data_IF_851622406938
#
_entry.id   IF_851622406938
#
_cell.length_a   1.000
_cell.length_b   1.000
_cell.length_c   1.000
_cell.angle_alpha   90.00
_cell.angle_beta   90.00
_cell.angle_gamma   90.00
#
_symmetry.space_group_name_H-M   'P 1'
#
loop_
_entity.id
_entity.type
_entity.pdbx_description
1 polymer ?
#
# COMPACT_ATOMS: atom_id res chain seq x y z
N UNK A 1 7.84 -8.73 41.49
CA UNK A 1 8.42 -8.51 40.46
C UNK A 1 6.86 -7.90 39.26
N UNK A 2 7.32 -6.49 39.25
CA UNK A 2 6.25 -6.44 37.81
C UNK A 2 7.05 -6.29 36.80
N UNK A 3 6.76 -6.68 35.56
CA UNK A 3 7.75 -6.24 34.25
C UNK A 3 7.82 -4.88 34.35
N UNK A 4 8.38 -4.27 33.96
CA UNK A 4 8.77 -2.64 33.68
C UNK A 4 8.05 -2.43 32.13
N UNK A 5 7.15 -2.14 31.83
CA UNK A 5 6.79 -1.85 30.04
C UNK A 5 8.10 -1.42 29.50
N UNK A 6 7.40 -2.48 28.23
CA UNK A 6 8.12 -2.35 26.99
C UNK A 6 7.58 -0.98 26.03
N UNK A 7 8.29 -0.29 26.86
CA UNK A 7 8.83 1.17 25.77
C UNK A 7 10.68 1.80 25.51
N UNK A 8 11.22 1.44 25.29
CA UNK A 8 12.27 1.01 24.79
C UNK A 8 12.30 0.88 23.51
N UNK A 9 13.41 1.95 22.10
CA UNK A 9 13.44 1.63 21.01
C UNK A 9 14.00 0.01 20.58
N UNK A 10 13.35 -0.09 19.45
CA UNK A 10 13.12 -1.13 19.30
C UNK A 10 14.44 -2.28 18.99
N UNK A 11 14.59 -3.36 19.11
CA UNK A 11 16.03 -4.08 19.19
C UNK A 11 16.34 -4.43 18.04
N UNK A 12 17.28 -4.83 17.64
CA UNK A 12 17.89 -4.84 15.38
C UNK A 12 17.21 -6.37 15.03
N UNK A 13 16.98 -7.45 16.19
CA UNK A 13 15.35 -8.61 15.59
C UNK A 13 14.14 -8.17 15.01
N UNK A 14 13.61 -6.96 16.39
CA UNK A 14 12.53 -6.37 15.84
C UNK A 14 12.46 -5.89 14.51
N UNK A 15 13.55 -4.76 14.68
CA UNK A 15 13.36 -4.38 13.43
C UNK A 15 13.30 -5.10 11.95
N UNK A 16 14.47 -5.70 12.28
CA UNK A 16 14.89 -6.60 11.24
C UNK A 16 12.90 -7.31 11.00
N UNK A 17 12.38 -7.90 11.92
CA UNK A 17 11.70 -8.74 11.79
C UNK A 17 10.08 -7.72 10.90
N UNK A 18 9.91 -6.50 11.78
CA UNK A 18 9.21 -5.37 11.35
C UNK A 18 9.44 -4.82 10.09
N UNK A 19 10.93 -4.81 9.27
CA UNK A 19 11.18 -4.74 7.87
C UNK A 19 10.71 -5.68 7.03
N UNK A 20 10.97 -7.09 7.29
CA UNK A 20 10.32 -8.75 6.64
C UNK A 20 8.97 -8.37 6.48
N UNK A 21 8.47 -8.28 7.24
CA UNK A 21 7.02 -8.08 8.01
C UNK A 21 6.20 -6.94 6.86
N UNK A 22 6.93 -5.72 6.85
CA UNK A 22 6.22 -4.46 5.63
C UNK A 22 6.68 -5.21 4.23
N UNK A 23 7.54 -5.76 3.96
CA UNK A 23 7.89 -6.44 2.40
C UNK A 23 7.11 -7.55 2.52
N UNK A 24 6.39 -8.59 3.31
CA UNK A 24 5.49 -9.67 2.91
C UNK A 24 4.61 -8.82 2.65
N UNK A 25 3.96 -8.24 3.25
CA UNK A 25 2.42 -7.24 3.32
C UNK A 25 2.40 -6.63 1.73
N UNK A 26 3.49 -6.06 1.47
CA UNK A 26 3.61 -5.18 0.22
C UNK A 26 3.25 -6.26 -0.91
N UNK A 27 4.39 -7.16 -0.99
CA UNK A 27 4.21 -8.67 -1.85
C UNK A 27 2.53 -9.49 -2.02
N UNK A 28 2.22 -9.39 -0.81
CA UNK A 28 0.69 -9.64 -0.85
C UNK A 28 -0.15 -8.84 -1.47
N UNK A 29 -0.70 -7.59 -0.90
CA UNK A 29 -1.39 -5.95 -1.40
C UNK A 29 -0.58 -6.70 -2.75
N UNK A 30 0.28 -6.13 -3.68
CA UNK A 30 0.45 -5.76 -4.48
C UNK A 30 0.00 -7.11 -5.62
N UNK A 31 0.27 -8.31 -5.13
CA UNK A 31 -0.50 -9.33 -6.02
C UNK A 31 -1.72 -9.65 -6.11
N UNK A 32 -2.47 -9.28 -4.67
CA UNK A 32 -3.94 -9.25 -5.05
C UNK A 32 -4.24 -8.19 -6.19
N UNK A 33 -3.84 -6.69 -5.58
CA UNK A 33 -4.02 -5.70 -6.90
C UNK A 33 -4.14 -6.28 -8.64
N UNK A 34 -2.85 -7.22 -8.49
CA UNK A 34 -2.53 -7.37 -9.47
C UNK A 34 -3.28 -8.63 -10.09
N UNK A 35 -4.37 -9.52 -9.55
CA UNK A 35 -5.24 -10.48 -9.76
C UNK A 35 -6.53 -9.52 -10.27
N UNK A 36 -6.79 -8.69 -9.15
CA UNK A 36 -7.84 -8.07 -9.39
C UNK A 36 -7.92 -6.90 -10.79
N UNK A 37 -7.09 -6.94 -11.15
CA UNK A 37 -6.47 -5.37 -12.39
C UNK A 37 -6.50 -6.80 -13.68
N UNK A 38 -5.88 -8.04 -13.49
CA UNK A 38 -5.67 -8.92 -14.55
C UNK A 38 -7.52 -9.67 -14.87
N UNK A 39 -8.50 -9.73 -14.01
CA UNK A 39 -9.06 -10.24 -14.32
C UNK A 39 -10.57 -9.27 -14.80
N UNK A 40 -10.02 -7.94 -14.55
CA UNK A 40 -11.18 -6.71 -15.08
C UNK A 40 -12.29 -6.86 -14.14
N UNK A 41 -11.59 -6.85 -12.91
CA UNK A 41 -12.33 -6.08 -11.87
C UNK A 41 -12.26 -4.74 -11.55
N UNK A 42 -13.49 -4.09 -11.46
CA UNK A 42 -13.44 -2.00 -11.56
C UNK A 42 -12.35 -1.79 -10.55
N UNK A 43 -11.79 -0.38 -10.51
CA UNK A 43 -10.94 -0.08 -9.50
C UNK A 43 -11.73 0.15 -8.52
N UNK A 44 -13.08 1.00 -8.14
CA UNK A 44 -14.23 1.32 -7.40
C UNK A 44 -14.90 -0.23 -6.50
N UNK A 45 -14.06 -1.33 -7.41
CA UNK A 45 -15.75 -2.25 -6.79
C UNK A 45 -14.93 -2.48 -4.62
N UNK A 46 -16.01 -2.91 -4.60
CA UNK A 46 -15.53 -3.27 -2.75
C UNK A 46 -14.69 -4.42 -2.46
N UNK A 47 -14.42 -5.21 -3.62
CA UNK A 47 -13.05 -5.66 -3.57
C UNK A 47 -11.82 -5.12 -3.82
N UNK A 48 -11.55 -4.22 -4.37
CA UNK A 48 -10.94 -3.86 -4.87
C UNK A 48 -10.40 -2.73 -3.35
N UNK A 49 -11.40 -2.05 -3.23
CA UNK A 49 -11.21 -0.96 -2.22
C UNK A 49 -11.03 -1.34 -0.93
N UNK A 50 -11.00 -2.90 -0.27
CA UNK A 50 -10.44 -3.59 0.41
C UNK A 50 -9.45 -3.98 0.44
N UNK A 51 -8.33 -4.46 -0.70
CA UNK A 51 -7.24 -4.32 -0.98
C UNK A 51 -6.71 -3.14 -0.81
N UNK A 52 -7.06 -2.01 -0.93
CA UNK A 52 -6.41 -0.29 -0.92
C UNK A 52 -6.50 -0.15 0.53
N UNK A 53 -7.70 -0.14 1.25
CA UNK A 53 -7.54 -0.44 2.62
C UNK A 53 -6.25 -0.98 3.50
N UNK A 54 -5.79 -1.93 3.25
CA UNK A 54 -4.80 -3.05 3.32
C UNK A 54 -3.44 -1.90 2.94
N UNK A 55 -3.57 -1.54 1.41
CA UNK A 55 -2.27 -0.26 0.95
C UNK A 55 -2.68 0.76 2.16
N UNK A 56 -3.54 1.04 2.03
CA UNK A 56 -3.23 2.57 3.10
C UNK A 56 -2.60 2.45 4.45
N UNK A 57 -2.93 1.57 5.32
CA UNK A 57 -2.67 1.03 6.26
C UNK A 57 -0.76 0.39 6.62
N UNK A 58 -0.73 -0.11 5.26
CA UNK A 58 0.66 -0.54 4.81
C UNK A 58 1.88 0.78 4.79
N UNK A 59 0.90 1.74 3.99
CA UNK A 59 1.63 3.39 3.83
C UNK A 59 1.65 3.46 5.35
N UNK A 60 1.07 3.49 6.39
CA UNK A 60 1.17 3.99 7.54
C UNK A 60 2.13 3.41 8.69
N UNK A 61 2.88 2.66 8.56
CA UNK A 61 4.25 1.93 8.67
C UNK A 61 5.21 2.76 8.41
N UNK A 62 5.63 4.06 7.42
CA UNK A 62 6.21 4.94 7.01
C UNK A 62 5.78 6.35 8.13
N UNK A 63 4.87 6.81 7.13
CA UNK A 63 3.87 7.86 7.80
C UNK A 63 2.25 7.75 7.31
N UNK A 64 1.39 8.69 8.28
CA UNK A 64 0.00 8.78 8.07
C UNK A 64 -0.31 9.75 7.15
N UNK A 65 -0.82 9.51 6.08
CA UNK A 65 -1.51 9.85 4.94
C UNK A 65 -2.77 11.24 4.90
N UNK A 66 -3.02 11.96 5.10
CA UNK A 66 -4.46 12.50 4.71
C UNK A 66 -5.11 12.52 3.56
N UNK A 67 -6.17 13.23 3.11
CA UNK A 67 -6.35 12.90 1.60
C UNK A 67 -5.73 13.62 0.63
N UNK A 68 -5.65 14.39 0.52
CA UNK A 68 -4.13 14.93 -0.32
C UNK A 68 -2.94 14.50 -0.43
N UNK A 69 -2.47 14.50 0.36
CA UNK A 69 -1.23 13.26 0.51
C UNK A 69 -1.31 12.33 0.20
N UNK A 70 -2.28 11.44 0.11
CA UNK A 70 -2.53 10.13 -0.49
C UNK A 70 -3.20 10.47 -1.97
N UNK A 71 -3.33 11.07 -2.29
CA UNK A 71 -3.93 11.49 -3.29
C UNK A 71 -2.44 11.82 -4.66
N UNK A 72 -1.40 12.71 -3.50
CA UNK A 72 -0.58 13.06 -4.65
C UNK A 72 0.25 11.76 -4.97
N UNK A 73 0.67 10.69 -4.01
CA UNK A 73 1.85 9.53 -3.44
C UNK A 73 0.39 8.53 -4.69
N UNK A 74 -0.52 8.57 -4.94
CA UNK A 74 -1.22 8.18 -5.88
C UNK A 74 -0.88 8.53 -7.61
N UNK A 75 -0.83 9.84 -7.46
CA UNK A 75 -0.41 10.44 -8.76
C UNK A 75 0.98 10.03 -8.90
N UNK A 76 1.86 10.16 -8.00
CA UNK A 76 3.42 9.63 -8.08
C UNK A 76 3.66 8.73 -9.04
N UNK A 77 3.07 7.16 -8.15
CA UNK A 77 3.18 6.12 -8.64
C UNK A 77 3.21 5.93 -10.29
N UNK A 78 2.42 7.10 -10.60
CA UNK A 78 2.34 6.96 -12.30
C UNK A 78 3.21 7.67 -12.89
N UNK A 79 3.01 8.75 -12.47
CA UNK A 79 4.24 10.01 -13.54
C UNK A 79 5.58 9.77 -12.89
N UNK A 80 6.23 8.97 -12.09
CA UNK A 80 7.40 8.78 -12.13
C UNK A 80 8.20 7.33 -12.15
N UNK A 81 9.17 6.98 -13.64
CA UNK A 81 9.34 6.02 -14.23
C UNK A 81 9.83 5.14 -13.35
N UNK A 82 10.40 5.28 -12.38
CA UNK A 82 10.89 4.68 -10.93
C UNK A 82 9.97 3.94 -10.07
N UNK A 83 9.13 4.28 -9.75
CA UNK A 83 8.19 3.81 -9.30
C UNK A 83 6.79 3.09 -10.02
N UNK A 84 6.41 3.12 -10.98
CA UNK A 84 5.74 2.47 -12.35
C UNK A 84 6.78 1.07 -12.37
N UNK A 85 7.51 1.35 -12.75
CA UNK A 85 8.71 0.04 -12.76
C UNK A 85 8.72 -0.71 -11.70
N UNK A 86 8.33 -0.21 -10.45
CA UNK A 86 8.54 -0.84 -9.37
C UNK A 86 7.63 -1.61 -8.73
N UNK A 87 6.58 -1.30 -9.05
CA UNK A 87 5.06 -1.68 -8.62
C UNK A 87 4.47 -2.72 -9.71
N UNK A 88 4.62 -2.39 -11.26
CA UNK A 88 4.28 -3.39 -12.61
C UNK A 88 5.48 -5.03 -12.59
N UNK A 89 6.78 -4.82 -11.67
CA UNK A 89 7.56 -5.31 -12.21
C UNK A 89 6.93 -7.20 -11.37
N UNK A 90 7.70 -7.75 -13.27
CA UNK A 90 6.65 -8.82 -12.94
C UNK A 90 4.85 -9.00 -12.59
N UNK A 91 4.33 -7.59 -12.65
CA UNK A 91 3.30 -7.27 -12.92
C UNK A 91 2.41 -7.52 -14.44
N UNK A 92 0.91 -7.57 -14.56
CA UNK A 92 0.70 -6.83 -15.91
C UNK A 92 0.54 -5.35 -15.92
N UNK A 93 1.23 -4.96 -17.24
CA UNK A 93 1.27 -3.66 -17.32
C UNK A 93 0.18 -2.95 -17.27
N UNK A 94 0.00 -1.95 -16.67
CA UNK A 94 -1.06 -0.66 -16.67
C UNK A 94 -1.75 -1.05 -15.00
N UNK A 95 -1.08 -1.65 -14.34
CA UNK A 95 -1.40 -2.17 -13.37
C UNK A 95 -1.35 -0.90 -12.37
N UNK A 96 -0.09 -0.07 -12.77
CA UNK A 96 0.39 0.94 -11.66
C UNK A 96 -0.99 2.16 -12.19
N UNK A 97 -1.29 2.34 -12.89
CA UNK A 97 -2.39 3.28 -13.20
C UNK A 97 -3.83 2.96 -12.57
N UNK A 98 -4.18 1.57 -12.62
CA UNK A 98 -5.27 0.87 -12.24
C UNK A 98 -5.22 1.28 -10.38
N UNK A 99 -3.88 1.25 -9.94
CA UNK A 99 -3.68 0.76 -8.47
C UNK A 99 -3.78 2.37 -8.39
N UNK A 100 -3.45 3.25 -8.96
CA UNK A 100 -3.52 5.31 -8.84
C UNK A 100 -5.35 5.42 -8.72
N UNK A 101 -6.29 4.48 -9.67
CA UNK A 101 -7.65 4.89 -9.67
C UNK A 101 -8.23 4.49 -8.22
N UNK A 102 -7.63 3.17 -8.10
CA UNK A 102 -8.03 2.35 -6.72
C UNK A 102 -7.79 3.41 -5.44
N UNK A 103 -6.36 4.18 -5.33
CA UNK A 103 -6.29 4.89 -4.32
C UNK A 103 -7.39 5.90 -4.55
N UNK A 104 -7.79 6.72 -5.41
CA UNK A 104 -8.59 7.72 -5.39
C UNK A 104 -9.20 7.68 -5.01
N UNK A 105 -10.29 6.84 -5.42
CA UNK A 105 -11.48 6.54 -4.87
C UNK A 105 -11.75 6.69 -3.38
N UNK A 106 -10.60 5.14 -2.98
CA UNK A 106 -10.33 5.03 -1.83
C UNK A 106 -10.37 6.57 -0.85
N UNK A 107 -9.42 7.41 -1.19
CA UNK A 107 -8.72 8.56 -0.93
C UNK A 107 -10.16 9.85 -0.65
N UNK A 108 -11.18 9.41 -1.21
CA UNK A 108 -12.56 10.32 -1.48
C UNK A 108 -13.38 9.82 -0.38
N UNK A 109 -13.73 8.42 -0.66
CA UNK A 109 -14.45 7.63 0.33
C UNK A 109 -14.19 7.48 2.12
N UNK A 110 -13.00 7.86 2.43
CA UNK A 110 -12.47 7.15 3.55
C UNK A 110 -11.65 8.14 4.55
N UNK A 111 -10.63 9.10 3.65
CA UNK A 111 -9.87 10.14 4.14
C UNK A 111 -10.37 11.80 4.49
N UNK A 112 -9.59 12.05 5.40
CA UNK A 112 -10.19 13.73 5.45
C UNK A 112 -9.12 14.91 5.10
#
# INVERSE_FOLDING_TARGET
>A
MTPAGANGPLTPEQRRALAQKIGEDWNRISSAVAELFATGVPSNDPRVQQVISEHYRWIGNFWTPDRASYLRLAEMYVNQPKFRRRIERKKPQGMAAYLREAMIHYAWANLR
#
